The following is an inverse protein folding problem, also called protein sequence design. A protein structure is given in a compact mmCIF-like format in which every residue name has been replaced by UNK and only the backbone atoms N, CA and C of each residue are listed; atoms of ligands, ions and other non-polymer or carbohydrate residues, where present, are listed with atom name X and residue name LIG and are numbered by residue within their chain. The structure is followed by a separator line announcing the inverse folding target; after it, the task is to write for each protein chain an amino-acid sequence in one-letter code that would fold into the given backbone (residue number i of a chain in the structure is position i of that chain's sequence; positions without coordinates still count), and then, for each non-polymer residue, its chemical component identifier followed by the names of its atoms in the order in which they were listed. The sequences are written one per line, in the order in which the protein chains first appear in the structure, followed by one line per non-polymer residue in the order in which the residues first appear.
data_IF_319034993635
#
_entry.id   IF_319034993635
#
_cell.length_a   1.000
_cell.length_b   1.000
_cell.length_c   1.000
_cell.angle_alpha   90.00
_cell.angle_beta   90.00
_cell.angle_gamma   90.00
#
_symmetry.space_group_name_H-M   'P 1'
#
loop_
_entity.id
_entity.type
_entity.pdbx_description
1 polymer ?
#
# COMPACT_ATOMS: atom_id res chain seq x y z
N UNK A 1 31.96 13.11 25.54
CA UNK A 1 32.07 12.66 24.10
C UNK A 1 30.81 12.31 23.65
N UNK A 2 29.75 13.14 23.27
CA UNK A 2 28.45 13.15 22.94
C UNK A 2 28.49 13.16 21.00
N UNK A 3 28.22 12.17 20.16
CA UNK A 3 28.33 11.87 19.36
C UNK A 3 26.72 12.38 18.76
N UNK A 4 27.55 13.46 17.41
CA UNK A 4 25.69 14.08 17.23
C UNK A 4 24.53 13.17 17.08
N UNK A 5 23.66 13.44 17.60
CA UNK A 5 22.85 12.72 17.41
C UNK A 5 21.93 12.53 15.97
N UNK A 6 22.46 13.54 15.39
CA UNK A 6 22.15 13.64 13.45
C UNK A 6 22.82 12.24 12.90
N UNK A 7 23.49 11.40 13.37
CA UNK A 7 23.97 10.42 13.00
C UNK A 7 23.32 9.24 12.67
N UNK A 8 22.36 9.30 14.08
CA UNK A 8 21.85 8.29 14.02
C UNK A 8 20.48 8.37 13.69
N UNK A 9 19.97 9.32 13.68
CA UNK A 9 18.19 9.97 12.76
C UNK A 9 18.12 9.51 11.85
N UNK A 10 19.66 9.48 10.64
CA UNK A 10 19.40 9.65 9.23
C UNK A 10 19.13 8.20 8.82
N UNK A 11 20.23 7.16 9.55
CA UNK A 11 19.68 5.78 8.54
C UNK A 11 18.19 5.06 9.14
N UNK A 12 17.81 5.62 10.32
CA UNK A 12 16.20 5.51 10.88
C UNK A 12 15.35 5.86 9.70
N UNK A 13 15.32 7.33 9.66
CA UNK A 13 14.46 7.80 8.54
C UNK A 13 15.16 6.85 7.18
N UNK A 14 15.47 6.49 6.83
CA UNK A 14 16.16 5.88 5.72
C UNK A 14 15.14 4.42 5.26
N UNK A 15 15.94 3.48 6.80
CA UNK A 15 15.08 2.27 6.78
C UNK A 15 13.86 2.29 6.88
N UNK A 16 13.29 3.26 7.42
CA UNK A 16 11.60 3.47 7.52
C UNK A 16 11.35 3.21 6.23
N UNK A 17 11.81 4.44 5.21
CA UNK A 17 11.03 4.94 4.06
C UNK A 17 11.17 3.36 3.07
N UNK A 18 12.71 2.25 3.36
CA UNK A 18 12.64 1.56 2.33
C UNK A 18 11.19 0.47 2.84
N UNK A 19 11.32 0.50 4.46
CA UNK A 19 10.56 -0.37 4.55
C UNK A 19 9.02 -0.22 4.23
N UNK A 20 8.65 0.85 4.38
CA UNK A 20 7.44 1.70 3.74
C UNK A 20 7.29 1.32 2.29
N UNK A 21 8.56 1.19 1.34
CA UNK A 21 8.32 0.82 0.03
C UNK A 21 8.21 -0.27 -0.34
N UNK A 22 8.94 -1.19 0.23
CA UNK A 22 8.11 -2.75 0.26
C UNK A 22 6.79 -3.08 1.02
N UNK A 23 6.45 -2.35 1.77
CA UNK A 23 4.94 -2.88 2.14
C UNK A 23 4.44 -2.69 1.37
N UNK A 24 4.44 -1.18 0.48
CA UNK A 24 3.93 -1.21 -0.77
C UNK A 24 3.88 -1.64 -2.02
N UNK A 25 5.20 -2.13 -2.17
CA UNK A 25 5.45 -3.25 -3.07
C UNK A 25 4.61 -4.48 -3.02
N UNK A 26 4.36 -4.95 -1.73
CA UNK A 26 3.88 -6.49 -1.64
C UNK A 26 2.33 -5.95 -1.87
N UNK A 27 1.52 -4.91 -1.64
CA UNK A 27 0.22 -4.30 -1.65
C UNK A 27 0.21 -4.60 -2.81
N UNK A 28 1.08 -3.84 -4.07
CA UNK A 28 0.91 -3.84 -4.94
C UNK A 28 0.45 -5.02 -5.85
N UNK A 29 1.59 -6.48 -5.20
CA UNK A 29 1.80 -7.89 -5.69
C UNK A 29 0.49 -8.31 -4.88
N UNK A 30 -0.08 -7.89 -3.90
CA UNK A 30 -1.97 -8.60 -3.28
C UNK A 30 -2.23 -9.10 -4.53
N UNK A 31 -2.44 -10.14 -4.93
CA UNK A 31 -2.94 -10.97 -5.96
C UNK A 31 -3.02 -11.11 -7.16
N UNK A 32 -2.08 -11.25 -7.72
CA UNK A 32 -1.94 -12.97 -7.88
C UNK A 32 -1.05 -13.44 -6.96
N UNK A 33 -0.12 -12.89 -6.82
CA UNK A 33 1.10 -13.51 -5.56
C UNK A 33 0.81 -14.51 -4.74
N UNK A 34 -0.31 -13.57 -3.72
CA UNK A 34 -0.08 -13.79 -2.33
C UNK A 34 -1.51 -14.16 -2.29
N UNK A 35 -2.55 -15.65 -2.07
CA UNK A 35 -3.63 -15.56 -2.13
C UNK A 35 -4.15 -15.61 -1.37
N UNK A 36 -3.58 -15.27 0.20
CA UNK A 36 -3.86 -15.15 1.38
C UNK A 36 -3.72 -13.18 2.02
N UNK A 37 -3.34 -12.78 0.89
CA UNK A 37 -2.83 -11.36 1.43
C UNK A 37 -3.58 -10.71 0.14
N UNK A 38 -5.05 -10.20 0.47
CA UNK A 38 -5.71 -9.70 -0.40
C UNK A 38 -6.01 -8.49 0.04
N UNK A 39 -6.97 -7.52 0.13
CA UNK A 39 -7.34 -6.23 0.00
C UNK A 39 -8.85 -6.62 0.63
N UNK A 40 -9.48 -7.19 -0.34
CA UNK A 40 -10.77 -7.42 0.52
C UNK A 40 -10.79 -9.03 0.06
N UNK A 41 -11.48 -9.53 1.59
CA UNK A 41 -11.86 -11.20 1.20
C UNK A 41 -13.23 -11.62 1.56
N UNK A 42 -14.03 -11.96 0.79
CA UNK A 42 -15.35 -12.49 0.55
C UNK A 42 -15.22 -14.00 1.31
N UNK A 43 -15.96 -13.93 2.16
CA UNK A 43 -16.29 -15.36 3.02
C UNK A 43 -17.57 -15.74 2.81
N UNK A 44 -18.06 -16.79 1.59
CA UNK A 44 -19.42 -17.11 0.96
C UNK A 44 -20.24 -17.99 2.20
N UNK A 45 -21.46 -17.92 2.41
CA UNK A 45 -22.34 -18.81 3.80
C UNK A 45 -22.11 -20.40 3.58
N UNK A 46 -21.72 -21.26 2.04
CA UNK A 46 -21.66 -22.10 1.99
C UNK A 46 -20.30 -22.60 3.25
N UNK A 47 -20.23 -22.09 4.05
CA UNK A 47 -18.80 -22.56 5.02
C UNK A 47 -19.43 -23.91 6.40
N UNK A 48 -19.74 -24.80 5.42
CA UNK A 48 -19.75 -26.50 5.86
C UNK A 48 -18.20 -26.63 6.83
N UNK A 49 -18.22 -26.96 7.79
CA UNK A 49 -17.12 -27.48 8.41
C UNK A 49 -15.73 -28.11 7.83
N UNK A 50 -15.80 -28.50 6.35
CA UNK A 50 -15.16 -28.75 5.53
C UNK A 50 -14.83 -28.04 4.22
N UNK A 51 -15.80 -27.10 3.95
CA UNK A 51 -15.77 -25.68 2.90
C UNK A 51 -15.47 -24.46 2.96
N UNK A 52 -14.57 -24.41 3.22
CA UNK A 52 -14.13 -22.63 3.06
C UNK A 52 -14.02 -21.89 2.25
N UNK A 53 -14.80 -21.81 1.07
CA UNK A 53 -14.96 -21.37 -0.19
C UNK A 53 -14.38 -19.61 -0.34
N UNK A 54 -13.64 -18.57 -0.38
CA UNK A 54 -13.15 -17.68 0.11
C UNK A 54 -13.19 -17.22 -1.09
N UNK A 55 -13.11 -15.61 -1.49
CA UNK A 55 -12.70 -15.02 -2.63
C UNK A 55 -11.71 -14.05 -2.33
N UNK A 56 -11.01 -13.56 -2.29
CA UNK A 56 -9.73 -12.59 -2.10
C UNK A 56 -9.62 -11.53 -3.36
N UNK A 57 -9.85 -10.36 -3.22
CA UNK A 57 -9.53 -9.51 -4.33
C UNK A 57 -8.55 -8.88 -3.97
N UNK A 58 -7.35 -9.12 -5.39
CA UNK A 58 -6.23 -8.03 -4.93
C UNK A 58 -6.19 -6.51 -5.91
N UNK A 59 -4.53 -5.87 -5.79
CA UNK A 59 -4.67 -4.47 -6.53
C UNK A 59 -5.08 -5.11 -8.19
N UNK A 60 -4.99 -6.23 -8.96
CA UNK A 60 -4.46 -6.47 -10.33
C UNK A 60 -5.14 -7.45 -10.66
N UNK A 61 -6.07 -8.44 -9.80
CA UNK A 61 -7.17 -9.21 -10.17
C UNK A 61 -7.79 -9.86 -8.71
N UNK A 62 -8.38 -11.28 -8.77
CA UNK A 62 -8.98 -11.92 -8.18
C UNK A 62 -8.63 -13.29 -8.24
N UNK A 63 -8.94 -13.99 -6.82
CA UNK A 63 -8.51 -15.50 -6.97
C UNK A 63 -9.35 -16.11 -5.74
N UNK A 64 -9.82 -16.87 -6.20
CA UNK A 64 -11.16 -17.70 -6.04
C UNK A 64 -10.43 -19.06 -5.20
N UNK A 65 -10.30 -19.09 -2.98
CA UNK A 65 -9.70 -20.16 -2.78
C UNK A 65 -10.66 -21.27 -2.84
N UNK A 66 -10.04 -22.22 -2.61
CA UNK A 66 -10.84 -23.53 -2.21
C UNK A 66 -12.30 -23.85 -3.49
N UNK A 67 -11.84 -23.96 -4.83
CA UNK A 67 -12.86 -24.55 -5.61
C UNK A 67 -12.53 -25.94 -6.27
N UNK A 68 -14.07 -26.81 -6.39
CA UNK A 68 -13.76 -28.13 -6.89
C UNK A 68 -12.98 -28.73 -7.66
N UNK A 69 -12.44 -30.02 -8.24
CA UNK A 69 -12.58 -31.21 -6.98
C UNK A 69 -11.76 -30.63 -5.87
N UNK A 70 -12.11 -32.10 -4.76
CA UNK A 70 -11.59 -31.91 -3.28
C UNK A 70 -10.31 -32.32 -3.93
N UNK A 71 -10.06 -32.93 -4.41
CA UNK A 71 -8.41 -33.55 -4.60
C UNK A 71 -6.79 -33.31 -4.92
N UNK A 72 -7.12 -31.58 -5.29
CA UNK A 72 -6.20 -30.86 -5.52
C UNK A 72 -6.56 -29.83 -4.79
N UNK A 73 -5.74 -29.03 -3.87
CA UNK A 73 -5.73 -27.12 -3.50
C UNK A 73 -5.55 -26.11 -5.06
N UNK A 74 -6.72 -26.57 -6.15
CA UNK A 74 -6.17 -25.59 -7.23
C UNK A 74 -7.06 -23.98 -6.26
N UNK A 75 -5.93 -23.67 -6.66
CA UNK A 75 -6.45 -21.86 -6.32
C UNK A 75 -6.65 -21.47 -8.03
N UNK A 76 -7.84 -20.75 -8.08
CA UNK A 76 -7.97 -20.21 -9.12
C UNK A 76 -7.86 -18.86 -9.02
N UNK A 77 -6.64 -18.20 -9.64
CA UNK A 77 -6.40 -16.82 -10.07
C UNK A 77 -6.76 -16.34 -11.44
N UNK A 78 -7.41 -15.44 -11.41
CA UNK A 78 -7.42 -14.63 -12.92
C UNK A 78 -5.96 -14.09 -13.26
N UNK A 79 -5.87 -13.97 -14.55
CA UNK A 79 -4.87 -13.29 -14.80
C UNK A 79 -4.77 -11.32 -14.80
N UNK A 80 -3.84 -10.92 -14.83
CA UNK A 80 -3.27 -9.81 -14.22
C UNK A 80 -4.47 -8.44 -15.25
N UNK A 81 -5.01 -7.93 -15.11
CA UNK A 81 -6.10 -7.06 -16.10
C UNK A 81 -6.56 -5.86 -15.05
N UNK A 82 -6.19 -4.61 -15.62
CA UNK A 82 -6.49 -3.27 -15.29
C UNK A 82 -7.98 -2.78 -15.92
N UNK A 83 -8.67 -2.59 -15.08
CA UNK A 83 -10.45 -1.75 -15.14
C UNK A 83 -11.18 -3.37 -14.85
N UNK A 84 -10.85 -3.94 -14.55
CA UNK A 84 -11.96 -4.85 -13.63
C UNK A 84 -12.68 -4.17 -12.75
N UNK A 85 -14.09 -4.67 -12.21
CA UNK A 85 -15.20 -4.10 -11.38
C UNK A 85 -15.22 -5.30 -10.30
N UNK A 86 -14.64 -5.14 -8.85
CA UNK A 86 -14.81 -5.85 -8.14
C UNK A 86 -16.06 -5.63 -7.42
N UNK A 87 -17.31 -5.03 -7.95
CA UNK A 87 -18.62 -4.74 -7.44
C UNK A 87 -19.18 -5.79 -8.63
N UNK A 88 -19.13 -5.71 -10.07
CA UNK A 88 -19.37 -6.43 -10.85
C UNK A 88 -19.10 -7.98 -10.30
N UNK A 89 -17.87 -8.70 -10.71
CA UNK A 89 -17.14 -9.51 -9.98
C UNK A 89 -18.44 -9.92 -9.21
N UNK A 90 -18.34 -9.62 -7.69
CA UNK A 90 -19.45 -9.85 -6.50
C UNK A 90 -20.44 -10.01 -7.27
N UNK A 91 -21.23 -9.12 -7.79
CA UNK A 91 -22.32 -9.45 -8.40
C UNK A 91 -22.88 -10.52 -9.32
N UNK A 92 -21.68 -11.02 -10.02
CA UNK A 92 -21.77 -11.70 -10.72
C UNK A 92 -21.91 -13.91 -10.08
N UNK A 93 -20.77 -13.33 -8.96
CA UNK A 93 -20.88 -14.34 -8.11
C UNK A 93 -22.44 -14.80 -7.49
N UNK A 94 -22.02 -13.67 -6.89
CA UNK A 94 -23.84 -13.37 -6.31
C UNK A 94 -24.93 -14.28 -7.00
N UNK A 95 -25.15 -13.57 -8.02
CA UNK A 95 -26.41 -13.96 -9.17
C UNK A 95 -26.41 -15.26 -9.68
N UNK A 96 -25.31 -15.68 -9.61
CA UNK A 96 -24.84 -17.32 -9.98
C UNK A 96 -25.24 -18.54 -8.56
N UNK A 97 -25.09 -17.75 -7.91
CA UNK A 97 -25.78 -18.45 -6.14
C UNK A 97 -27.25 -18.02 -5.92
N UNK A 98 -27.79 -17.09 -6.32
CA UNK A 98 -28.92 -16.35 -5.55
C UNK A 98 -29.68 -15.65 -7.06
N UNK A 99 -30.48 -16.35 -7.75
CA UNK A 99 -30.92 -14.97 -9.23
C UNK A 99 -32.27 -14.65 -8.25
N UNK A 100 -32.32 -13.70 -7.76
CA UNK A 100 -32.72 -13.00 -6.83
C UNK A 100 -32.07 -11.35 -6.24
N UNK A 101 -30.70 -11.76 -6.63
CA UNK A 101 -29.86 -10.48 -6.01
C UNK A 101 -29.74 -9.49 -7.14
N UNK A 102 -30.31 -7.96 -6.48
CA UNK A 102 -30.15 -7.06 -7.35
C UNK A 102 -29.13 -6.47 -8.17
N UNK A 103 -28.96 -5.88 -9.58
CA UNK A 103 -27.99 -5.66 -9.83
C UNK A 103 -27.10 -4.36 -9.44
N UNK A 104 -25.95 -4.35 -9.52
CA UNK A 104 -25.28 -2.65 -9.04
C UNK A 104 -25.93 -1.39 -9.79
N UNK A 105 -26.27 -0.51 -8.76
CA UNK A 105 -26.79 0.82 -9.89
C UNK A 105 -25.71 1.02 -10.76
N UNK A 106 -26.18 1.42 -12.06
CA UNK A 106 -24.83 2.24 -13.02
C UNK A 106 -24.03 3.16 -12.50
N UNK A 107 -24.23 3.84 -11.66
CA UNK A 107 -23.56 4.70 -11.06
C UNK A 107 -21.82 4.60 -9.99
N UNK A 108 -22.48 3.24 -9.36
CA UNK A 108 -21.64 1.95 -9.02
C UNK A 108 -20.45 1.45 -10.11
N UNK A 109 -20.78 0.99 -10.81
CA UNK A 109 -20.31 0.26 -12.15
C UNK A 109 -19.14 1.52 -12.67
N UNK A 110 -19.28 2.57 -13.41
CA UNK A 110 -18.94 3.49 -13.77
C UNK A 110 -18.18 3.98 -13.01
N UNK A 111 -18.09 3.98 -11.29
CA UNK A 111 -17.03 4.65 -10.11
C UNK A 111 -16.03 3.42 -9.88
N UNK A 112 -16.60 1.91 -9.86
CA UNK A 112 -15.40 0.96 -9.62
C UNK A 112 -14.49 0.98 -10.68
N UNK A 113 -14.82 1.22 -12.00
CA UNK A 113 -13.86 0.93 -13.20
C UNK A 113 -13.06 2.12 -13.52
N UNK A 114 -13.42 3.30 -13.03
CA UNK A 114 -12.70 4.47 -12.99
C UNK A 114 -11.30 4.01 -11.39
N UNK A 115 -11.84 3.86 -10.45
CA UNK A 115 -11.22 3.49 -9.22
C UNK A 115 -9.82 2.07 -9.65
N UNK A 116 -10.35 1.18 -10.49
CA UNK A 116 -9.37 -0.05 -10.83
C UNK A 116 -8.09 1.12 -11.89
N UNK A 117 -8.48 2.03 -11.94
CA UNK A 117 -7.64 2.71 -12.78
C UNK A 117 -6.31 3.33 -11.62
N UNK A 118 -7.04 3.96 -10.86
CA UNK A 118 -6.34 4.43 -9.86
C UNK A 118 -5.41 3.32 -8.91
N UNK A 119 -5.38 2.21 -9.45
CA UNK A 119 -4.69 1.55 -8.32
C UNK A 119 -3.20 1.16 -9.57
N UNK A 120 -3.25 1.71 -10.15
CA UNK A 120 -2.06 2.01 -11.06
C UNK A 120 -0.99 2.90 -10.16
N UNK A 121 -1.57 3.71 -9.83
CA UNK A 121 -0.83 4.43 -8.92
C UNK A 121 -0.06 3.86 -7.83
N UNK A 122 -0.41 2.21 -7.04
CA UNK A 122 0.68 1.82 -6.39
C UNK A 122 1.82 1.70 -6.23
N UNK A 123 2.05 1.13 -7.69
CA UNK A 123 3.41 0.68 -7.88
C UNK A 123 4.39 2.23 -8.14
N UNK A 124 3.93 3.21 -8.92
CA UNK A 124 4.13 4.50 -9.00
C UNK A 124 4.47 5.28 -7.65
N UNK A 125 3.93 5.02 -6.68
CA UNK A 125 4.08 5.64 -5.83
C UNK A 125 5.38 4.67 -4.86
N UNK A 126 5.35 3.57 -5.07
CA UNK A 126 6.54 2.99 -4.71
C UNK A 126 8.09 2.78 -4.77
N UNK A 127 7.62 3.26 -6.38
CA UNK A 127 8.94 3.72 -6.84
C UNK A 127 9.68 5.13 -6.77
N UNK A 128 8.24 5.81 -6.28
CA UNK A 128 9.21 7.43 -5.82
C UNK A 128 9.82 7.46 -4.72
N UNK A 129 9.05 6.17 -3.77
CA UNK A 129 9.34 6.23 -2.37
C UNK A 129 10.78 5.65 -2.32
N UNK A 130 11.12 3.79 -3.37
CA UNK A 130 12.67 3.88 -3.91
C UNK A 130 13.54 5.26 -4.18
N UNK A 131 13.02 5.83 -5.38
CA UNK A 131 13.94 7.49 -5.38
C UNK A 131 14.21 7.99 -4.15
N UNK A 132 12.91 8.66 -3.77
CA UNK A 132 13.16 9.30 -2.08
C UNK A 132 14.70 8.69 -1.28
N UNK A 133 14.43 7.24 -1.68
CA UNK A 133 15.41 6.68 -0.40
C UNK A 133 17.02 6.67 -1.01
N UNK A 134 16.86 6.69 -2.23
CA UNK A 134 18.41 6.69 -3.05
C UNK A 134 18.96 8.24 -3.00
N UNK A 135 17.92 9.03 -3.16
CA UNK A 135 18.46 10.51 -3.18
C UNK A 135 18.66 10.62 -1.83
N UNK A 136 17.76 10.79 -0.70
CA UNK A 136 18.45 10.60 0.79
C UNK A 136 19.72 10.08 0.94
N UNK A 137 20.06 8.82 0.20
CA UNK A 137 21.55 8.06 0.73
C UNK A 137 22.68 8.45 -0.06
N UNK A 138 22.01 8.79 -1.28
CA UNK A 138 23.47 9.19 -2.15
C UNK A 138 23.64 10.34 -1.84
N UNK A 139 23.14 11.82 -1.81
CA UNK A 139 23.31 13.02 -1.55
C UNK A 139 23.52 13.58 -0.15
N UNK A 140 24.60 14.61 0.04
CA UNK A 140 24.62 14.80 1.15
C UNK A 140 23.54 15.72 2.19
N UNK A 141 23.94 16.97 2.87
CA UNK A 141 22.16 18.06 3.65
C UNK A 141 21.61 18.41 2.21
N UNK A 142 21.91 18.54 1.18
CA UNK A 142 21.22 18.86 -0.39
C UNK A 142 20.04 17.37 -0.72
N UNK A 143 20.69 16.30 -0.44
CA UNK A 143 19.98 15.08 -1.01
C UNK A 143 18.94 14.75 0.04
N UNK A 144 19.24 14.96 1.07
CA UNK A 144 18.04 14.64 2.02
C UNK A 144 17.21 15.67 2.33
N UNK A 145 17.78 16.90 1.34
CA UNK A 145 16.23 17.61 1.52
C UNK A 145 14.91 17.57 0.32
N UNK A 146 16.05 17.07 -0.84
CA UNK A 146 15.36 16.23 -2.04
C UNK A 146 15.02 15.60 -1.96
N UNK A 147 15.10 14.42 -0.92
CA UNK A 147 14.25 13.04 -1.19
C UNK A 147 13.37 13.27 -0.18
N UNK A 148 13.34 14.31 0.99
CA UNK A 148 12.52 14.56 1.83
C UNK A 148 11.22 15.34 1.08
N UNK A 149 11.35 15.99 0.12
CA UNK A 149 10.10 16.40 -0.61
C UNK A 149 9.82 15.69 -1.65
N UNK A 150 10.52 14.45 -2.62
CA UNK A 150 9.79 12.92 -3.10
C UNK A 150 9.19 12.52 -2.20
N UNK A 151 9.51 12.14 -0.87
CA UNK A 151 8.53 11.61 -0.04
C UNK A 151 7.06 12.05 0.53
N UNK A 152 7.67 13.88 0.49
CA UNK A 152 6.34 14.67 0.88
C UNK A 152 5.42 14.62 -0.37
N UNK A 153 6.18 13.91 -1.53
CA UNK A 153 4.72 14.33 -2.76
C UNK A 153 4.40 12.44 -2.94
N UNK A 154 5.40 11.64 -2.78
CA UNK A 154 4.60 10.12 -2.59
C UNK A 154 3.37 10.16 -1.38
N UNK A 155 4.07 10.90 -0.27
CA UNK A 155 2.62 10.78 0.99
C UNK A 155 1.28 11.13 0.62
N UNK A 156 1.39 12.37 -0.47
CA UNK A 156 0.48 12.66 -0.89
C UNK A 156 -0.70 11.86 -1.69
N UNK A 157 0.26 11.81 -2.69
CA UNK A 157 -0.20 10.45 -3.50
C UNK A 157 -0.77 9.03 -2.38
N UNK A 158 -0.41 8.66 -1.56
CA UNK A 158 -0.51 7.44 -0.69
C UNK A 158 -2.32 7.86 0.26
N UNK A 159 -1.99 9.30 0.56
CA UNK A 159 -3.28 9.53 0.76
C UNK A 159 -4.80 9.36 -0.02
N UNK A 160 -4.11 9.97 -1.38
CA UNK A 160 -5.42 9.87 -2.67
C UNK A 160 -5.81 8.15 -2.98
N UNK A 161 -4.62 7.37 -2.52
CA UNK A 161 -4.48 5.96 -3.06
C UNK A 161 -5.76 5.22 -1.45
N UNK A 162 -5.15 5.43 -0.39
CA UNK A 162 -5.84 4.77 0.48
C UNK A 162 -7.53 5.66 0.82
N UNK A 163 -7.75 6.73 0.31
CA UNK A 163 -9.34 6.86 0.46
C UNK A 163 -10.00 6.42 -0.82
N UNK A 164 -9.38 6.09 -1.96
CA UNK A 164 -9.87 5.48 -2.97
C UNK A 164 -10.25 4.18 -2.55
N UNK A 165 -9.17 3.82 -2.01
CA UNK A 165 -9.46 2.30 -1.74
C UNK A 165 -10.11 1.56 -0.55
N UNK A 166 -10.34 2.61 0.46
CA UNK A 166 -11.34 2.61 1.45
C UNK A 166 -12.77 3.24 1.07
N UNK A 167 -12.78 4.01 -0.37
CA UNK A 167 -14.36 3.64 -0.48
C UNK A 167 -15.01 2.79 -1.45
N UNK A 168 -13.61 2.36 -2.33
CA UNK A 168 -14.47 1.12 -3.03
C UNK A 168 -14.83 0.13 -2.37
N UNK A 169 -13.70 -0.63 -1.40
CA UNK A 169 -13.82 -1.51 -0.67
C UNK A 169 -15.02 -1.27 0.44
N UNK A 170 -15.32 -0.56 0.74
CA UNK A 170 -16.46 -0.17 1.80
C UNK A 170 -17.72 -0.32 1.18
N UNK A 171 -17.86 0.30 -0.07
CA UNK A 171 -18.62 0.14 -0.74
C UNK A 171 -19.13 -1.40 -1.04
N UNK A 172 -18.43 -1.74 -1.73
CA UNK A 172 -18.56 -3.96 -1.96
C UNK A 172 -18.71 -4.43 -0.10
N UNK A 173 -17.74 -4.24 0.35
CA UNK A 173 -18.22 -4.55 1.86
C UNK A 173 -19.83 -4.46 2.34
N UNK A 174 -20.12 -3.03 2.39
CA UNK A 174 -21.53 -3.07 2.38
C UNK A 174 -22.81 -3.67 1.82
N UNK A 175 -22.44 -3.48 1.02
CA UNK A 175 -23.20 -4.41 -0.11
C UNK A 175 -23.52 -6.09 0.31
N UNK A 176 -22.16 -6.50 0.19
CA UNK A 176 -22.03 -7.96 0.44
C UNK A 176 -22.63 -8.29 2.07
N UNK A 177 -22.43 -7.08 2.70
CA UNK A 177 -22.98 -7.26 4.13
C UNK A 177 -24.52 -7.31 4.54
N UNK A 178 -25.40 -6.81 3.72
CA UNK A 178 -26.53 -6.33 3.61
C UNK A 178 -27.19 -6.83 2.66
N UNK A 179 -26.72 -8.06 1.54
CA UNK A 179 -27.78 -8.56 0.66
C UNK A 179 -28.82 -9.80 1.29
N UNK A 180 -28.44 -10.46 2.80
CA UNK A 180 -29.22 -11.45 2.59
C UNK A 180 -28.78 -12.65 2.44
N UNK A 181 -27.46 -12.38 2.20
CA UNK A 181 -27.09 -13.78 0.95
C UNK A 181 -26.36 -14.59 2.73
N UNK A 182 -25.91 -13.93 3.48
CA UNK A 182 -25.59 -14.45 4.59
C UNK A 182 -23.73 -14.56 4.16
N UNK A 183 -23.16 -14.10 2.94
CA UNK A 183 -21.54 -13.92 2.63
C UNK A 183 -21.29 -12.80 3.99
N UNK A 184 -19.86 -13.04 4.21
CA UNK A 184 -19.80 -11.84 5.00
C UNK A 184 -18.09 -11.06 4.39
N UNK A 185 -17.75 -10.12 4.01
CA UNK A 185 -16.62 -9.36 3.89
C UNK A 185 -16.07 -8.89 4.82
N UNK A 186 -14.79 -8.96 4.60
CA UNK A 186 -13.54 -8.30 5.21
C UNK A 186 -12.41 -7.55 4.86
N UNK A 187 -11.89 -6.71 5.58
CA UNK A 187 -10.61 -6.24 5.08
C UNK A 187 -9.47 -7.22 5.18
N UNK A 188 -9.14 -7.79 4.02
CA UNK A 188 -7.71 -8.44 3.98
C UNK A 188 -6.59 -7.71 4.60
N UNK A 189 -5.67 -8.53 4.70
CA UNK A 189 -4.61 -8.33 5.53
C UNK A 189 -3.50 -6.75 4.18
N UNK A 190 -3.68 -7.12 3.13
CA UNK A 190 -3.53 -6.35 1.82
C UNK A 190 -3.25 -4.63 2.68
N UNK A 191 -5.16 -4.31 2.60
CA UNK A 191 -5.29 -2.92 3.07
C UNK A 191 -4.68 -2.54 4.51
N UNK A 192 -4.48 -3.56 5.76
CA UNK A 192 -3.54 -3.25 6.60
C UNK A 192 -2.30 -2.98 6.10
N UNK A 193 -1.40 -3.51 5.16
CA UNK A 193 -0.21 -3.36 4.70
C UNK A 193 -0.29 -1.70 4.09
N UNK A 194 -0.97 -1.26 3.69
CA UNK A 194 -1.32 -0.23 2.70
C UNK A 194 -1.39 0.92 4.06
N UNK A 195 -2.01 0.46 5.13
CA UNK A 195 -2.13 1.34 6.47
C UNK A 195 -0.86 1.74 7.22
N UNK A 196 -0.17 0.57 7.32
CA UNK A 196 0.77 0.34 7.87
C UNK A 196 2.28 1.16 7.22
N UNK A 197 2.16 0.94 5.77
CA UNK A 197 3.44 1.63 5.11
C UNK A 197 3.18 3.28 4.93
N UNK A 198 1.63 3.69 5.26
CA UNK A 198 1.32 5.04 5.03
C UNK A 198 1.60 5.45 6.49
N UNK A 199 2.04 4.92 7.26
CA UNK A 199 2.33 5.25 8.73
C UNK A 199 3.80 5.73 8.52
N UNK A 200 4.44 4.51 8.37
CA UNK A 200 6.17 4.20 8.36
C UNK A 200 6.69 5.55 7.81
N UNK A 201 5.96 5.69 6.40
CA UNK A 201 6.20 6.74 5.19
C UNK A 201 6.17 8.10 6.17
N UNK A 202 5.03 8.41 6.48
CA UNK A 202 5.14 9.78 7.28
C UNK A 202 6.26 9.68 8.31
N UNK A 203 6.44 8.96 9.32
CA UNK A 203 7.66 8.90 9.95
C UNK A 203 8.88 8.94 9.40
N UNK A 204 9.09 7.93 8.42
CA UNK A 204 10.55 8.21 7.74
C UNK A 204 10.25 9.33 7.30
N UNK A 205 9.59 10.01 6.71
CA UNK A 205 10.03 11.59 6.07
C UNK A 205 10.16 12.53 7.09
N UNK A 206 9.00 12.51 8.23
CA UNK A 206 9.46 13.67 8.93
C UNK A 206 10.93 13.49 9.98
N UNK A 207 11.41 12.62 9.97
CA UNK A 207 12.82 11.80 10.68
C UNK A 207 13.83 12.52 9.67
N UNK A 208 13.27 12.38 8.19
CA UNK A 208 14.62 12.87 7.33
C UNK A 208 14.76 14.59 7.40
N UNK A 209 13.46 15.37 7.44
CA UNK A 209 13.30 16.53 7.29
C UNK A 209 13.83 16.87 8.80
N UNK A 210 13.37 15.94 9.85
CA UNK A 210 14.14 17.03 11.17
C UNK A 210 15.72 16.54 11.31
N UNK A 211 16.45 15.38 10.41
CA UNK A 211 17.73 15.24 10.03
C UNK A 211 18.58 16.39 9.59
N UNK A 212 17.90 16.89 8.62
CA UNK A 212 18.49 17.62 7.65
C UNK A 212 18.34 19.85 8.15
N UNK A 213 17.39 19.57 9.29
CA UNK A 213 17.21 20.53 10.01
C UNK A 213 18.29 20.48 11.03
N UNK A 214 18.22 19.81 11.76
CA UNK A 214 19.72 19.55 12.79
C UNK A 214 21.14 19.81 12.42
N UNK A 215 21.32 19.53 11.17
CA UNK A 215 22.44 19.71 10.28
C UNK A 215 22.49 21.04 10.02
N UNK A 216 21.62 21.63 9.54
CA UNK A 216 21.58 23.12 8.67
C UNK A 216 21.68 24.02 9.97
N UNK A 217 21.39 23.69 11.00
CA UNK A 217 21.12 24.54 12.54
C UNK A 217 22.71 24.71 12.86
N UNK A 218 23.08 23.51 13.01
CA UNK A 218 24.85 23.33 13.38
C UNK A 218 25.50 24.55 12.67
N UNK A 219 25.24 23.99 11.13
CA UNK A 219 26.07 24.99 10.34
C UNK A 219 25.54 26.46 10.35
N UNK A 220 24.82 26.74 11.03
CA UNK A 220 24.59 27.94 11.50
C UNK A 220 24.70 28.66 12.96
N UNK A 221 24.87 28.05 13.49
CA UNK A 221 25.54 27.95 14.90
C UNK A 221 27.47 28.16 14.56
N UNK A 222 28.01 27.39 13.61
CA UNK A 222 29.25 27.26 13.89
C UNK A 222 29.42 28.52 12.50
N UNK A 223 28.65 29.18 11.58
CA UNK A 223 29.21 30.23 11.07
C UNK A 223 29.22 31.60 11.38
N UNK A 224 29.19 31.89 12.80
CA UNK A 224 29.51 32.46 13.70
C UNK A 224 30.81 32.93 14.40
N UNK A 225 31.59 31.41 14.62
CA UNK A 225 32.61 31.01 15.00
C UNK A 225 33.98 30.78 13.87
N UNK A 226 34.89 31.98 13.43
CA UNK A 226 36.03 32.14 13.34
C UNK A 226 36.97 30.53 12.72
N UNK A 227 37.23 30.46 11.33
CA UNK A 227 37.42 29.19 10.81
C UNK A 227 38.61 28.94 11.77
N UNK A 228 38.78 27.14 11.73
CA UNK A 228 40.44 26.44 12.04
C UNK A 228 40.34 24.64 11.03
N UNK A 229 41.27 24.97 10.21
CA UNK A 229 41.96 23.60 9.56
C UNK A 229 40.84 22.32 8.90
N UNK A 230 41.44 22.63 7.78
CA UNK A 230 41.66 21.66 6.64
C UNK A 230 42.97 20.41 7.82
N UNK A 231 42.85 19.57 7.88
CA UNK A 231 44.04 18.41 7.66
C UNK A 231 43.43 16.95 7.99
N UNK A 232 43.62 16.40 6.31
CA UNK A 232 45.06 15.17 6.45
C UNK A 232 44.75 14.14 6.68
N UNK A 233 44.60 12.74 6.55
CA UNK A 233 45.09 12.41 5.15
C UNK A 233 44.31 10.81 5.27
N UNK A 234 44.85 10.45 4.01
CA UNK A 234 44.99 9.06 3.47
C UNK A 234 45.97 8.54 4.84
N UNK A 235 45.33 7.18 5.20
CA UNK A 235 45.82 5.99 5.04
C UNK A 235 44.59 4.86 6.00
#
# INVERSE_FOLDING_TARGET
MARPIHRLTHPIGLLLLFTASILLLITTLSAPIINHVGLLRVTLRNETQTRHSSVSFGTFGYCILDVPPVTSHQDYCTHRHIGYDPSDVVAHIDSALSPTSKPPSEIGAGTSGALTRVMVLHPIICGILFIAFLVSLGAGVIGSLLGALVAFLAWVLTIVVLATDFSLFGIVKHHVNRDGSGSRAYYGAGMWLLVVGFVLEFFGMVVVLFSCWGARREKRRGGGGTGRKKKFGVF
#
